data_IF_710558868411
#
_entry.id   IF_710558868411
#
_cell.length_a   1.000
_cell.length_b   1.000
_cell.length_c   1.000
_cell.angle_alpha   90.00
_cell.angle_beta   90.00
_cell.angle_gamma   90.00
#
_symmetry.space_group_name_H-M   'P 1'
#
loop_
_entity.id
_entity.type
_entity.pdbx_description
1 polymer ?
#
# COMPACT_ATOMS: atom_id res chain seq x y z
N UNK A 1 -24.95 55.88 39.65
CA UNK A 1 -26.23 55.79 39.92
C UNK A 1 -26.48 54.71 38.54
N UNK A 2 -26.34 53.77 39.17
CA UNK A 2 -27.40 52.48 38.94
C UNK A 2 -28.03 52.30 37.49
N UNK A 3 -28.14 51.47 36.96
CA UNK A 3 -29.58 50.77 36.48
C UNK A 3 -29.02 48.96 36.00
N UNK A 4 -29.09 47.85 36.33
CA UNK A 4 -29.65 46.57 36.25
C UNK A 4 -29.81 46.45 34.71
N UNK A 5 -29.42 45.72 33.99
CA UNK A 5 -30.45 44.75 32.84
C UNK A 5 -30.39 43.54 32.71
N UNK A 6 -30.82 42.54 33.81
CA UNK A 6 -30.43 41.34 33.58
C UNK A 6 -31.24 40.43 32.00
N UNK A 7 -30.31 39.98 30.88
CA UNK A 7 -31.32 39.73 30.03
C UNK A 7 -31.08 38.30 30.12
N UNK A 8 -32.08 37.48 30.40
CA UNK A 8 -32.06 35.70 30.52
C UNK A 8 -31.63 35.33 28.93
N UNK A 9 -30.58 34.64 29.01
CA UNK A 9 -30.47 33.28 27.75
C UNK A 9 -30.84 32.06 27.91
N UNK A 10 -32.10 31.20 27.19
CA UNK A 10 -32.60 30.39 26.92
C UNK A 10 -31.20 28.93 27.22
N UNK A 11 -31.23 28.40 27.78
CA UNK A 11 -31.04 27.09 28.17
C UNK A 11 -30.82 26.43 26.60
N UNK A 12 -29.42 26.01 25.82
CA UNK A 12 -29.44 25.54 24.91
C UNK A 12 -29.29 23.79 25.31
N UNK A 13 -30.45 22.78 25.05
CA UNK A 13 -29.97 21.77 25.26
C UNK A 13 -29.28 21.11 24.17
N UNK A 14 -28.15 20.47 25.00
CA UNK A 14 -26.86 19.65 23.81
C UNK A 14 -27.64 18.52 23.68
N UNK A 15 -28.38 17.82 22.29
CA UNK A 15 -28.28 16.75 21.80
C UNK A 15 -27.48 16.29 21.32
N UNK A 16 -26.34 15.77 22.11
CA UNK A 16 -25.31 14.98 21.99
C UNK A 16 -25.86 13.72 20.84
N UNK A 17 -25.41 14.06 19.73
CA UNK A 17 -26.06 12.85 18.54
C UNK A 17 -24.49 12.14 18.42
N UNK A 18 -24.75 10.88 18.84
CA UNK A 18 -23.85 9.92 18.92
C UNK A 18 -23.73 9.53 17.46
N UNK A 19 -22.49 10.24 17.11
CA UNK A 19 -22.11 9.15 15.50
C UNK A 19 -21.99 8.23 15.84
N UNK A 20 -22.84 6.98 16.01
CA UNK A 20 -21.89 6.16 15.83
C UNK A 20 -21.37 5.69 14.83
N UNK A 21 -20.30 5.43 14.82
CA UNK A 21 -19.07 5.43 13.60
C UNK A 21 -19.64 3.67 13.74
N UNK A 22 -20.44 3.25 12.02
CA UNK A 22 -20.54 1.92 11.78
C UNK A 22 -18.85 1.72 11.29
N UNK A 23 -18.33 0.83 12.14
CA UNK A 23 -16.72 0.93 11.39
C UNK A 23 -17.45 -0.61 10.42
N UNK A 24 -17.36 -0.14 8.98
CA UNK A 24 -17.42 -1.61 8.25
C UNK A 24 -15.92 -2.16 8.51
N UNK A 25 -16.37 -3.17 8.53
CA UNK A 25 -15.52 -4.10 8.75
C UNK A 25 -15.10 -4.46 7.24
N UNK A 26 -14.06 -3.84 6.48
CA UNK A 26 -13.83 -4.62 5.18
C UNK A 26 -12.80 -5.53 5.86
N UNK A 27 -13.65 -6.57 5.79
CA UNK A 27 -12.58 -7.93 5.45
C UNK A 27 -11.13 -7.78 5.33
N UNK A 28 -10.27 -7.57 6.13
CA UNK A 28 -8.55 -7.66 5.43
C UNK A 28 -8.65 -9.05 4.94
N UNK A 29 -7.95 -9.32 4.34
CA UNK A 29 -6.85 -10.67 4.28
C UNK A 29 -6.60 -11.26 5.04
N UNK A 30 -5.90 -10.44 5.95
CA UNK A 30 -5.55 -11.10 6.95
C UNK A 30 -6.25 -10.94 8.16
N UNK A 31 -7.38 -11.06 7.76
CA UNK A 31 -8.21 -10.60 9.28
C UNK A 31 -8.34 -9.53 9.95
N UNK A 32 -9.38 -9.84 10.65
CA UNK A 32 -9.21 -8.80 11.81
C UNK A 32 -8.31 -8.73 13.30
N UNK A 33 -8.30 -7.47 13.67
CA UNK A 33 -7.80 -7.24 14.82
C UNK A 33 -6.50 -6.41 14.75
N UNK A 34 -5.42 -6.18 16.01
CA UNK A 34 -4.45 -5.41 16.08
C UNK A 34 -3.45 -5.36 14.97
N UNK A 35 -2.73 -5.02 15.02
CA UNK A 35 -1.98 -4.18 13.92
C UNK A 35 -0.63 -5.39 14.07
N UNK A 36 -0.38 -5.64 14.90
CA UNK A 36 0.46 -6.32 15.94
C UNK A 36 0.30 -7.90 14.84
N UNK A 37 -0.78 -8.55 15.65
CA UNK A 37 -1.34 -9.77 14.72
C UNK A 37 -1.56 -10.02 13.45
N UNK A 38 -1.92 -8.60 12.77
CA UNK A 38 -1.96 -8.61 11.28
C UNK A 38 -0.51 -8.85 10.58
N UNK A 39 0.52 -8.05 11.13
CA UNK A 39 1.79 -7.92 10.87
C UNK A 39 2.56 -9.29 10.91
N UNK A 40 2.68 -9.92 12.04
CA UNK A 40 2.87 -11.10 12.31
C UNK A 40 2.23 -12.32 11.68
N UNK A 41 1.08 -12.07 11.33
CA UNK A 41 0.40 -13.56 9.91
C UNK A 41 1.20 -13.11 8.96
N UNK A 42 0.84 -11.76 8.61
CA UNK A 42 1.51 -11.51 7.16
C UNK A 42 3.18 -12.04 6.94
N UNK A 43 3.73 -11.52 8.04
CA UNK A 43 5.54 -11.60 7.97
C UNK A 43 5.79 -13.32 8.34
N UNK A 44 4.69 -14.31 8.44
CA UNK A 44 4.88 -15.90 8.36
C UNK A 44 4.66 -15.87 6.74
N UNK A 45 3.33 -15.39 6.50
CA UNK A 45 3.45 -16.17 5.37
C UNK A 45 4.36 -15.94 4.43
N UNK A 46 4.94 -14.36 4.51
CA UNK A 46 6.14 -14.10 3.93
C UNK A 46 7.66 -14.55 3.84
N UNK A 47 7.84 -15.31 4.69
CA UNK A 47 8.57 -16.17 5.36
C UNK A 47 8.39 -17.30 4.66
N UNK A 48 7.22 -18.34 4.67
CA UNK A 48 6.94 -19.38 3.71
C UNK A 48 6.76 -19.28 2.45
N UNK A 49 6.27 -18.62 1.62
CA UNK A 49 5.34 -18.09 0.49
C UNK A 49 6.70 -18.07 -0.48
N UNK A 50 7.71 -17.48 0.34
CA UNK A 50 8.82 -16.89 -0.59
C UNK A 50 10.42 -16.96 -0.39
N UNK A 51 10.35 -17.50 1.07
CA UNK A 51 11.70 -18.08 1.74
C UNK A 51 12.22 -16.57 1.97
N UNK A 52 11.71 -15.52 2.30
CA UNK A 52 12.41 -14.52 2.71
C UNK A 52 12.76 -14.45 4.36
N UNK A 53 13.94 -13.88 4.79
CA UNK A 53 14.80 -13.94 6.11
C UNK A 53 13.61 -13.54 6.86
N UNK A 54 13.38 -14.56 8.45
CA UNK A 54 12.42 -13.78 9.34
C UNK A 54 13.06 -12.59 9.71
N UNK A 55 14.03 -11.98 9.66
CA UNK A 55 14.31 -10.22 10.31
C UNK A 55 13.54 -9.00 9.14
N UNK A 56 14.36 -9.64 7.75
CA UNK A 56 13.49 -8.79 7.06
C UNK A 56 11.68 -8.74 6.69
N UNK A 57 11.19 -10.26 6.67
CA UNK A 57 9.89 -10.45 7.07
C UNK A 57 9.09 -9.98 8.99
N UNK A 58 10.02 -9.63 9.64
CA UNK A 58 9.31 -9.18 10.45
C UNK A 58 9.65 -7.55 11.16
N UNK A 59 10.55 -6.84 10.00
CA UNK A 59 10.63 -5.60 9.57
C UNK A 59 9.95 -5.10 8.55
N UNK A 60 9.62 -5.69 7.64
CA UNK A 60 8.74 -4.76 6.42
C UNK A 60 7.44 -4.78 6.83
N UNK A 61 6.96 -6.47 7.23
CA UNK A 61 5.68 -6.76 7.59
C UNK A 61 4.38 -5.52 8.26
N UNK A 62 5.25 -5.08 9.56
CA UNK A 62 4.37 -4.01 10.06
C UNK A 62 4.15 -2.73 9.08
N UNK A 63 5.10 -2.22 8.38
CA UNK A 63 5.16 -1.31 6.99
C UNK A 63 4.62 -1.44 5.97
N UNK A 64 4.22 -2.82 5.39
CA UNK A 64 3.60 -2.93 4.16
C UNK A 64 1.74 -2.92 4.88
N UNK A 65 1.64 -3.53 5.99
CA UNK A 65 0.08 -3.52 6.45
C UNK A 65 -0.04 -2.04 6.50
N UNK A 66 0.56 -1.61 7.35
CA UNK A 66 0.04 0.43 7.79
C UNK A 66 0.16 0.98 6.72
N UNK A 67 0.63 0.93 5.44
CA UNK A 67 0.90 1.29 4.05
C UNK A 67 -0.34 1.22 3.40
N UNK A 68 -0.84 -0.19 3.11
CA UNK A 68 -1.86 -0.86 2.61
C UNK A 68 -2.65 -0.15 3.32
N UNK A 69 -2.95 0.12 4.50
CA UNK A 69 -4.33 0.45 4.69
C UNK A 69 -4.45 1.97 4.47
N UNK A 70 -3.46 2.56 4.49
CA UNK A 70 -3.46 4.11 4.20
C UNK A 70 -3.68 4.64 2.94
N UNK A 71 -3.33 3.76 2.26
CA UNK A 71 -3.43 4.23 0.56
C UNK A 71 -4.86 2.98 0.43
N UNK A 72 -4.99 2.10 0.93
CA UNK A 72 -6.52 1.93 0.58
C UNK A 72 -6.50 0.61 -0.57
N UNK A 73 -4.93 -0.73 0.00
CA UNK A 73 -4.61 -1.79 -0.71
C UNK A 73 -4.59 -2.64 -0.19
N UNK A 74 -4.62 -3.73 -1.09
CA UNK A 74 -4.39 -5.08 -0.17
C UNK A 74 -2.97 -5.41 0.10
N UNK A 75 -2.78 -5.96 1.61
CA UNK A 75 -1.27 -5.65 2.19
C UNK A 75 -0.77 -6.82 1.35
N UNK A 76 -1.68 -8.35 0.60
CA UNK A 76 -1.13 -9.14 0.32
C UNK A 76 -0.42 -8.80 -1.19
N UNK A 77 -1.33 -7.57 -1.90
CA UNK A 77 -0.66 -7.37 -2.97
C UNK A 77 0.81 -6.93 -3.22
N UNK A 78 0.65 -5.54 -1.91
CA UNK A 78 1.80 -5.05 -1.28
C UNK A 78 3.07 -6.04 -1.58
N UNK A 79 2.96 -6.76 -0.50
CA UNK A 79 3.93 -8.23 -0.17
C UNK A 79 3.96 -8.97 -1.58
N UNK A 80 3.24 -8.97 -2.61
CA UNK A 80 3.47 -9.54 -3.93
C UNK A 80 4.42 -8.96 -5.02
N UNK A 81 3.84 -7.47 -4.68
CA UNK A 81 4.74 -6.76 -5.66
C UNK A 81 6.40 -6.30 -5.22
N UNK A 82 6.75 -6.28 -3.81
CA UNK A 82 7.63 -6.30 -3.53
C UNK A 82 8.45 -7.79 -3.63
N UNK A 83 8.05 -8.47 -3.96
CA UNK A 83 8.29 -10.20 -4.13
C UNK A 83 9.32 -9.80 -5.37
N UNK A 84 8.17 -9.35 -6.58
CA UNK A 84 7.94 -9.15 -7.92
C UNK A 84 9.30 -8.17 -8.15
N UNK A 85 9.32 -7.11 -7.49
CA UNK A 85 9.95 -6.12 -7.46
C UNK A 85 12.01 -6.42 -7.51
N UNK A 86 11.95 -7.04 -5.78
CA UNK A 86 13.43 -6.65 -5.30
C UNK A 86 13.79 -8.47 -4.98
N UNK A 87 12.46 -8.88 -4.78
CA UNK A 87 12.73 -10.33 -3.79
C UNK A 87 13.13 -9.60 -2.72
N UNK A 88 12.38 -8.80 -2.10
CA UNK A 88 13.00 -8.05 -0.40
C UNK A 88 14.09 -7.87 -0.46
N UNK A 89 14.80 -7.58 -1.44
CA UNK A 89 16.20 -6.81 -1.29
C UNK A 89 16.18 -5.09 -1.02
N UNK A 90 16.37 -4.54 0.18
CA UNK A 90 16.49 -3.05 0.69
C UNK A 90 16.91 -2.30 -0.71
N UNK A 91 17.68 -3.09 -0.98
CA UNK A 91 19.38 -1.59 -1.65
C UNK A 91 19.39 -2.42 -2.91
N UNK A 92 18.36 -3.15 -3.47
CA UNK A 92 18.05 -3.26 -5.22
C UNK A 92 18.24 -2.19 -6.21
N UNK A 93 18.98 -1.73 -6.91
CA UNK A 93 19.00 -1.03 -8.12
C UNK A 93 18.93 -1.95 -9.43
N UNK A 94 18.36 -1.08 -10.37
CA UNK A 94 18.02 -1.52 -11.58
C UNK A 94 18.65 -0.83 -12.22
N UNK A 95 19.13 -1.64 -13.75
CA UNK A 95 19.25 -1.11 -14.81
C UNK A 95 19.33 0.87 -15.04
N UNK A 96 17.65 0.59 -14.89
CA UNK A 96 16.89 1.77 -15.05
C UNK A 96 16.79 2.89 -14.31
N UNK A 97 17.92 2.94 -13.49
CA UNK A 97 17.38 3.61 -11.73
C UNK A 97 16.59 3.17 -10.73
N UNK A 98 16.28 1.45 -11.07
CA UNK A 98 14.73 2.06 -10.17
C UNK A 98 15.20 1.36 -8.85
N UNK A 99 15.13 1.97 -7.61
CA UNK A 99 15.43 1.58 -6.00
C UNK A 99 14.50 0.77 -5.13
N UNK A 100 15.30 0.08 -4.39
CA UNK A 100 14.57 -0.52 -2.88
C UNK A 100 13.68 -1.47 -3.31
N UNK A 101 12.81 -1.57 -2.26
CA UNK A 101 11.59 -3.04 -1.94
C UNK A 101 10.82 -2.88 -3.14
N UNK A 102 10.85 -1.65 -3.44
CA UNK A 102 9.15 -1.60 -5.01
C UNK A 102 9.35 -0.92 -5.81
N UNK A 103 11.02 -0.83 -6.53
CA UNK A 103 12.01 -0.34 -7.27
C UNK A 103 10.94 0.65 -7.98
N UNK A 104 10.99 2.15 -7.19
CA UNK A 104 10.73 3.01 -7.71
C UNK A 104 11.72 3.64 -8.35
N UNK A 105 11.12 4.35 -9.08
CA UNK A 105 12.68 5.33 -10.46
C UNK A 105 12.33 6.77 -9.43
N UNK A 106 13.72 7.19 -9.29
CA UNK A 106 13.26 8.76 -8.53
C UNK A 106 13.05 9.65 -9.24
N UNK A 107 13.21 9.73 -10.74
CA UNK A 107 12.94 10.74 -11.60
C UNK A 107 11.90 11.32 -12.02
N UNK A 108 10.69 9.79 -11.64
CA UNK A 108 9.44 10.17 -11.91
C UNK A 108 8.35 10.43 -10.34
N UNK A 109 8.98 10.29 -9.33
CA UNK A 109 8.65 9.86 -8.09
C UNK A 109 8.69 10.49 -7.39
N UNK A 110 10.02 11.60 -7.13
CA UNK A 110 10.66 12.04 -5.76
C UNK A 110 10.16 12.88 -5.47
N UNK A 111 9.37 13.92 -6.12
CA UNK A 111 8.76 15.15 -5.77
C UNK A 111 7.55 14.88 -5.08
N UNK A 112 6.80 13.41 -5.57
CA UNK A 112 5.83 12.96 -4.76
C UNK A 112 6.02 12.29 -3.22
N UNK A 113 6.83 11.79 -3.46
CA UNK A 113 7.64 10.93 -2.57
C UNK A 113 8.67 11.74 -1.80
N UNK A 114 8.94 12.47 -1.35
CA UNK A 114 10.27 13.04 -0.63
C UNK A 114 10.61 12.11 0.09
N UNK A 115 12.46 12.31 0.44
CA UNK A 115 13.35 11.75 1.00
C UNK A 115 13.49 10.26 0.55
N UNK A 116 14.32 9.70 1.01
CA UNK A 116 15.53 8.55 1.26
C UNK A 116 14.77 7.21 0.87
N UNK A 117 14.80 7.16 -0.84
CA UNK A 117 13.85 5.93 -1.29
C UNK A 117 14.69 4.22 -1.49
N UNK A 118 15.50 4.43 -0.13
CA UNK A 118 16.54 3.07 -0.18
C UNK A 118 15.75 3.21 1.74
N UNK A 119 15.58 4.11 1.94
CA UNK A 119 14.43 3.42 3.45
C UNK A 119 13.16 2.88 3.53
N UNK A 120 13.20 1.91 4.23
CA UNK A 120 12.35 0.93 3.94
C UNK A 120 11.14 1.34 3.95
N UNK A 121 10.66 2.38 5.37
CA UNK A 121 9.37 3.13 5.12
C UNK A 121 9.16 3.76 4.36
N UNK A 122 9.83 4.43 3.33
CA UNK A 122 9.61 5.64 2.32
C UNK A 122 9.60 4.83 1.19
N UNK A 123 10.39 4.20 0.58
CA UNK A 123 9.58 3.06 -0.04
C UNK A 123 8.29 2.31 -0.28
N UNK A 124 8.45 1.74 0.47
CA UNK A 124 7.37 0.67 0.42
C UNK A 124 6.35 1.89 0.83
N UNK A 125 5.91 2.66 1.44
CA UNK A 125 5.02 3.15 1.45
C UNK A 125 4.57 4.17 0.56
N UNK A 126 5.71 4.81 -0.54
CA UNK A 126 5.52 5.83 -1.57
C UNK A 126 5.06 4.36 -2.49
N UNK A 127 5.39 3.23 -3.03
CA UNK A 127 5.32 2.05 -3.91
C UNK A 127 3.65 1.51 -3.47
N UNK A 128 3.37 1.61 -2.36
CA UNK A 128 1.80 1.61 -2.34
C UNK A 128 1.29 2.61 -2.25
N UNK A 129 1.52 3.97 -1.98
CA UNK A 129 1.01 5.21 -2.92
C UNK A 129 0.80 5.13 -4.27
N UNK A 130 1.73 4.87 -4.97
CA UNK A 130 1.75 4.61 -6.90
C UNK A 130 1.14 3.32 -7.41
N UNK A 131 0.75 2.23 -6.47
CA UNK A 131 0.06 1.53 -6.88
C UNK A 131 -1.53 1.41 -6.72
N UNK A 132 -1.98 2.83 -5.50
CA UNK A 132 -3.95 3.02 -5.49
C UNK A 132 -3.52 4.09 -6.53
N UNK A 133 -2.40 5.05 -6.74
CA UNK A 133 -2.62 5.95 -7.70
C UNK A 133 -2.92 5.44 -9.61
N UNK A 134 -2.40 4.34 -9.38
CA UNK A 134 -2.56 3.68 -10.69
C UNK A 134 -4.02 2.93 -10.49
N UNK A 135 -4.31 2.53 -9.80
CA UNK A 135 -5.75 1.55 -9.81
C UNK A 135 -7.04 2.72 -9.69
N UNK A 136 -7.01 3.98 -9.33
CA UNK A 136 -7.29 4.84 -9.83
C UNK A 136 -7.47 5.28 -11.08
N UNK A 137 -6.50 5.48 -11.69
CA UNK A 137 -6.15 5.79 -12.94
C UNK A 137 -6.50 4.74 -13.99
N UNK A 138 -6.13 3.70 -13.41
CA UNK A 138 -6.61 2.71 -14.94
C UNK A 138 -8.04 1.35 -14.71
N UNK A 139 -9.10 2.31 -13.49
CA UNK A 139 -9.95 1.33 -13.01
C UNK A 139 -9.98 -0.28 -12.22
N UNK A 140 -8.92 -0.97 -12.73
CA UNK A 140 -8.94 -2.38 -12.24
C UNK A 140 -7.76 -2.52 -12.05
N UNK A 141 -6.85 -3.61 -11.09
CA UNK A 141 -5.69 -3.87 -10.75
C UNK A 141 -4.86 -4.74 -11.72
N UNK A 142 -5.47 -5.71 -12.48
CA UNK A 142 -4.61 -6.66 -13.48
C UNK A 142 -3.83 -5.06 -14.64
N UNK A 143 -4.55 -3.83 -14.89
CA UNK A 143 -3.91 -2.65 -15.63
C UNK A 143 -3.16 -1.63 -14.83
N UNK A 144 -3.78 -1.45 -13.44
CA UNK A 144 -2.68 -0.73 -12.31
C UNK A 144 -1.31 -1.45 -12.63
N UNK A 145 -1.55 -2.92 -12.01
CA UNK A 145 0.47 -3.79 -12.10
C UNK A 145 0.72 -3.19 -13.68
N UNK A 146 0.18 -3.56 -14.40
CA UNK A 146 0.66 -3.14 -16.30
C UNK A 146 1.17 -1.86 -16.21
N UNK A 147 0.44 -0.56 -15.51
CA UNK A 147 1.07 0.67 -15.62
C UNK A 147 1.93 0.73 -14.71
N UNK A 148 2.06 0.01 -13.32
CA UNK A 148 3.04 0.18 -12.25
C UNK A 148 4.51 -0.57 -13.26
N UNK A 149 4.43 -1.09 -14.10
CA UNK A 149 5.76 -1.56 -14.60
C UNK A 149 6.06 -1.09 -16.03
N UNK A 150 5.69 -0.76 -16.49
CA UNK A 150 5.46 0.11 -18.05
C UNK A 150 5.09 1.36 -17.99
N UNK A 151 4.69 2.01 -17.07
CA UNK A 151 4.07 3.35 -17.20
C UNK A 151 2.56 3.43 -18.13
N UNK A 152 2.23 4.38 -17.64
CA UNK A 152 0.61 4.59 -18.51
C UNK A 152 0.72 4.58 -20.00
N UNK A 153 1.89 5.40 -20.53
CA UNK A 153 2.12 5.93 -21.90
C UNK A 153 2.74 4.83 -22.61
N UNK A 154 3.58 3.85 -21.96
CA UNK A 154 4.19 2.92 -22.64
C UNK A 154 3.32 1.49 -22.74
N UNK A 155 2.43 1.14 -21.65
CA UNK A 155 0.89 0.35 -22.07
C UNK A 155 0.34 0.75 -22.67
N UNK A 156 -0.05 1.79 -23.38
CA UNK A 156 -1.40 2.55 -23.99
C UNK A 156 -0.64 2.58 -25.30
N UNK A 157 0.69 3.23 -26.05
CA UNK A 157 1.33 3.33 -27.47
C UNK A 157 1.76 2.25 -27.75
N UNK A 158 2.50 1.40 -26.81
CA UNK A 158 3.12 0.12 -27.39
C UNK A 158 3.00 -1.43 -26.85
N UNK A 159 2.89 -1.79 -28.21
CA UNK A 159 2.35 -2.83 -28.34
C UNK A 159 3.25 -4.36 -27.39
N UNK A 160 4.43 -4.08 -27.33
CA UNK A 160 5.48 -4.78 -26.48
C UNK A 160 5.34 -4.91 -25.16
N UNK A 161 5.50 -3.15 -24.68
CA UNK A 161 4.84 -2.95 -23.37
C UNK A 161 3.95 -3.21 -22.84
N UNK A 162 2.80 -3.09 -23.61
CA UNK A 162 1.60 -4.10 -23.28
C UNK A 162 1.71 -5.04 -23.01
N UNK A 163 1.94 -6.09 -23.73
CA UNK A 163 2.45 -7.54 -23.62
C UNK A 163 3.69 -7.99 -21.89
N UNK A 164 4.08 -6.89 -22.49
CA UNK A 164 5.44 -6.84 -20.78
C UNK A 164 4.48 -6.92 -19.46
N UNK A 165 3.74 -5.58 -19.95
CA UNK A 165 3.18 -5.59 -18.27
C UNK A 165 2.17 -6.15 -17.98
N UNK A 166 1.26 -6.96 -19.17
CA UNK A 166 0.02 -7.52 -18.58
C UNK A 166 1.03 -9.05 -17.81
N UNK A 167 1.55 -9.64 -18.58
CA UNK A 167 2.52 -10.60 -17.92
C UNK A 167 3.33 -10.34 -16.85
N UNK A 168 3.85 -9.20 -16.03
CA UNK A 168 4.13 -8.62 -15.19
C UNK A 168 2.74 -9.05 -14.15
N UNK A 169 1.93 -8.37 -14.42
CA UNK A 169 0.80 -8.50 -13.63
C UNK A 169 0.16 -9.74 -13.40
N UNK A 170 -0.09 -10.74 -13.85
CA UNK A 170 0.18 -12.41 -14.05
C UNK A 170 0.68 -12.34 -13.17
N UNK A 171 1.94 -12.27 -12.94
CA UNK A 171 3.48 -12.63 -12.24
C UNK A 171 3.17 -12.58 -10.77
N UNK A 172 2.66 -11.09 -10.35
CA UNK A 172 2.27 -10.39 -9.31
C UNK A 172 1.22 -11.60 -8.80
N UNK A 173 0.06 -11.41 -9.36
CA UNK A 173 -1.05 -12.11 -8.63
C UNK A 173 -0.75 -13.67 -8.84
N UNK A 174 0.14 -14.06 -9.19
CA UNK A 174 0.32 -15.23 -8.95
C UNK A 174 1.28 -15.41 -7.37
N UNK A 175 1.66 -13.96 -7.17
CA UNK A 175 2.73 -14.37 -6.26
C UNK A 175 1.80 -13.84 -5.21
N UNK A 176 0.94 -12.94 -5.25
CA UNK A 176 -0.37 -12.88 -4.04
C UNK A 176 -1.06 -13.89 -3.89
N UNK A 177 -1.16 -14.47 -4.50
CA UNK A 177 -2.24 -16.39 -4.76
C UNK A 177 -1.07 -17.03 -3.62
N UNK A 178 -0.05 -17.27 -4.11
CA UNK A 178 1.00 -18.28 -2.89
C UNK A 178 0.98 -17.76 -1.70
N UNK A 179 0.78 -16.40 -1.86
CA UNK A 179 1.11 -16.02 -0.55
C UNK A 179 -0.45 -16.10 0.42
N UNK A 180 -1.58 -15.73 -0.30
CA UNK A 180 -2.25 -16.33 0.40
C UNK A 180 -2.71 -17.54 0.92
N UNK A 181 -2.59 -18.38 -0.11
CA UNK A 181 -2.46 -20.24 0.06
C UNK A 181 -1.39 -20.93 1.47
N UNK A 182 -0.15 -19.45 1.75
CA UNK A 182 0.35 -19.60 3.03
C UNK A 182 0.03 -19.29 4.48
N UNK A 183 -0.70 -18.46 4.16
CA UNK A 183 -1.46 -17.60 5.60
C UNK A 183 -1.92 -18.91 6.46
#
# INVERSE_FOLDING_TARGET
MIFNAFRKYPSIKIFSIGCTVLTLAACSPLGGGSLAKRSAKLSTGIQKAYAVHPDTANRVAPIIVQSAEQHNVDPLLVAAVIRQESNYRAYAVSPSGAVGFTQIIPRYWQQTCPGDLFHEHTNINCGTFILNHYKNQSGKWPKALAYYNVGPTGYNSNRKMKKQGKRYAKQVKQHQKNLKDAL
#
